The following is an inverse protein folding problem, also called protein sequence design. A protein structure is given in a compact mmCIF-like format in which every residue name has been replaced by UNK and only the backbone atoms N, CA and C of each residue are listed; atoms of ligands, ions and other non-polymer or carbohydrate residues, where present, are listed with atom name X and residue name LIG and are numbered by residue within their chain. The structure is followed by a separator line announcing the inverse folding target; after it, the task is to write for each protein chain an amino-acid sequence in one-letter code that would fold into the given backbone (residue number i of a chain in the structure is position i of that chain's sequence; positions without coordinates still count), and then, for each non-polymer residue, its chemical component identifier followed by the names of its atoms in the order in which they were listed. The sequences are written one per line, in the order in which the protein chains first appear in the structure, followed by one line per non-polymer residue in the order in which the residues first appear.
data_IF_086124690208
#
_entry.id   IF_086124690208
#
_cell.length_a   1.000
_cell.length_b   1.000
_cell.length_c   1.000
_cell.angle_alpha   90.00
_cell.angle_beta   90.00
_cell.angle_gamma   90.00
#
_symmetry.space_group_name_H-M   'P 1'
#
loop_
_entity.id
_entity.type
_entity.pdbx_description
1 polymer ?
#
# COMPACT_ATOMS: atom_id res chain seq x y z
N UNK A 1 7.25 -5.31 -8.07
CA UNK A 1 7.40 -4.10 -7.81
C UNK A 1 6.26 -3.24 -8.04
N UNK A 2 5.24 -2.49 -7.35
CA UNK A 2 4.56 -1.69 -8.01
C UNK A 2 4.06 -1.17 -9.85
N UNK A 3 3.61 -1.12 -10.29
CA UNK A 3 3.63 -0.52 -11.48
C UNK A 3 2.73 0.65 -12.05
N UNK A 4 3.26 1.82 -11.37
CA UNK A 4 2.75 2.82 -11.32
C UNK A 4 1.91 3.64 -12.89
N UNK A 5 2.42 3.41 -13.47
CA UNK A 5 1.88 3.67 -15.23
C UNK A 5 0.54 2.42 -15.29
N UNK A 6 0.76 1.48 -15.02
CA UNK A 6 -0.30 0.32 -15.31
C UNK A 6 -1.05 0.95 -14.43
N UNK A 7 -1.32 0.89 -13.40
CA UNK A 7 -2.36 1.41 -12.21
C UNK A 7 -3.32 2.57 -12.83
N UNK A 8 -2.28 4.09 -13.05
CA UNK A 8 -2.85 5.09 -13.85
C UNK A 8 -3.45 4.17 -15.23
N UNK A 9 -3.12 3.70 -15.76
CA UNK A 9 -3.87 3.54 -16.81
C UNK A 9 -5.43 2.35 -16.43
N UNK A 10 -5.14 1.70 -15.67
CA UNK A 10 -6.57 1.04 -14.66
C UNK A 10 -7.14 2.11 -14.50
N UNK A 11 -6.73 3.13 -13.62
CA UNK A 11 -7.69 3.86 -12.74
C UNK A 11 -8.79 4.81 -14.20
N UNK A 12 -7.84 5.06 -15.13
CA UNK A 12 -8.62 5.45 -16.15
C UNK A 12 -9.87 5.10 -17.21
N UNK A 13 -9.45 3.60 -16.99
CA UNK A 13 -10.22 2.74 -17.48
C UNK A 13 -11.51 2.78 -16.71
N UNK A 14 -11.37 1.96 -14.77
CA UNK A 14 -12.24 2.34 -14.13
C UNK A 14 -13.09 3.68 -14.29
N UNK A 15 -12.44 4.62 -14.08
CA UNK A 15 -13.68 6.06 -14.26
C UNK A 15 -14.43 6.17 -15.78
N UNK A 16 -14.02 6.04 -16.95
CA UNK A 16 -14.40 5.72 -17.97
C UNK A 16 -15.65 4.60 -17.62
N UNK A 17 -15.20 3.53 -17.42
CA UNK A 17 -16.01 2.57 -16.90
C UNK A 17 -17.23 2.58 -15.91
N UNK A 18 -17.31 3.83 -15.53
CA UNK A 18 -18.29 3.85 -14.29
C UNK A 18 -19.00 4.44 -14.76
N UNK A 19 -18.74 6.09 -16.40
CA UNK A 19 -19.02 7.03 -17.23
C UNK A 19 -18.78 8.18 -16.88
N UNK A 20 -17.50 8.67 -15.96
CA UNK A 20 -16.81 9.77 -15.64
C UNK A 20 -15.87 10.08 -16.49
N UNK A 21 -15.48 11.31 -17.00
CA UNK A 21 -15.30 12.12 -17.84
C UNK A 21 -13.43 12.74 -16.89
N UNK A 22 -12.64 11.49 -17.51
CA UNK A 22 -11.48 11.25 -16.91
C UNK A 22 -10.42 12.82 -17.67
N UNK A 23 -11.09 13.62 -18.07
CA UNK A 23 -10.16 14.56 -18.55
C UNK A 23 -10.81 15.98 -18.03
N UNK A 24 -12.21 15.87 -17.16
CA UNK A 24 -12.48 16.68 -16.07
C UNK A 24 -11.78 17.25 -15.08
N UNK A 25 -11.08 18.60 -15.12
CA UNK A 25 -10.38 19.47 -13.74
C UNK A 25 -9.93 18.37 -12.70
N UNK A 26 -11.09 18.29 -11.72
CA UNK A 26 -11.42 17.25 -11.01
C UNK A 26 -10.64 15.94 -11.04
N UNK A 27 -10.02 15.28 -11.98
CA UNK A 27 -10.28 14.03 -12.22
C UNK A 27 -8.52 13.98 -12.76
N UNK A 28 -8.25 14.37 -12.93
CA UNK A 28 -6.63 15.00 -13.90
C UNK A 28 -5.99 14.44 -13.14
N UNK A 29 -5.61 14.34 -11.81
CA UNK A 29 -4.76 13.78 -11.08
C UNK A 29 -4.99 12.68 -10.40
N UNK A 30 -6.36 12.14 -10.33
CA UNK A 30 -6.94 10.99 -9.93
C UNK A 30 -6.17 9.58 -10.04
N UNK A 31 -5.59 9.41 -11.26
CA UNK A 31 -5.01 8.22 -11.51
C UNK A 31 -3.39 8.39 -10.89
N UNK A 32 -2.63 9.45 -10.81
CA UNK A 32 -1.54 9.44 -9.89
C UNK A 32 -1.65 9.28 -8.65
N UNK A 33 -2.83 9.83 -8.04
CA UNK A 33 -3.08 9.66 -6.28
C UNK A 33 -3.50 8.51 -5.79
N UNK A 34 -4.21 7.58 -7.06
CA UNK A 34 -4.55 6.27 -6.83
C UNK A 34 -3.30 5.19 -6.70
N UNK A 35 -2.50 5.59 -7.65
CA UNK A 35 -1.13 4.98 -8.00
C UNK A 35 -0.23 5.05 -6.60
N UNK A 36 -0.24 6.20 -6.24
CA UNK A 36 0.36 6.81 -4.97
C UNK A 36 0.01 5.83 -3.92
N UNK A 37 -1.47 5.72 -3.83
CA UNK A 37 -2.20 5.23 -2.90
C UNK A 37 -1.81 3.99 -2.87
N UNK A 38 -2.06 3.06 -3.78
CA UNK A 38 -1.45 1.92 -3.69
C UNK A 38 0.41 1.29 -3.56
N UNK A 39 0.98 2.24 -3.66
CA UNK A 39 2.45 2.16 -3.41
C UNK A 39 2.91 2.47 -2.26
N UNK A 40 1.69 2.96 -1.05
CA UNK A 40 1.90 2.97 0.41
C UNK A 40 1.21 1.84 0.73
N UNK A 41 0.00 1.62 0.37
CA UNK A 41 -1.07 0.76 0.77
C UNK A 41 -0.47 -0.96 0.53
N UNK A 42 -0.04 -1.46 -0.86
CA UNK A 42 0.84 -2.37 -0.28
C UNK A 42 2.26 -2.66 -0.85
N UNK A 43 2.85 -1.63 -0.54
CA UNK A 43 4.78 -1.76 -0.41
C UNK A 43 5.03 -2.71 0.19
N UNK A 44 4.31 -3.05 1.39
CA UNK A 44 4.73 -4.17 2.32
C UNK A 44 5.00 -5.64 1.59
N UNK A 45 3.86 -5.83 0.64
CA UNK A 45 3.88 -7.02 -0.28
C UNK A 45 5.52 -7.45 -0.74
N UNK A 46 6.33 -6.28 -0.89
CA UNK A 46 7.78 -6.78 -1.44
C UNK A 46 9.08 -6.74 -0.27
N UNK A 47 8.39 -6.21 0.64
CA UNK A 47 9.19 -5.97 2.12
C UNK A 47 9.45 -7.60 2.70
N UNK A 48 10.77 -7.99 3.14
CA UNK A 48 11.56 -9.10 3.81
C UNK A 48 11.29 -8.77 5.40
N UNK A 49 10.23 -9.06 5.92
CA UNK A 49 10.52 -9.04 7.64
C UNK A 49 11.47 -9.23 8.13
N UNK A 50 12.20 -10.67 7.48
CA UNK A 50 13.69 -10.82 8.09
C UNK A 50 14.60 -9.37 8.21
N UNK A 51 14.70 -8.67 7.37
CA UNK A 51 15.67 -7.37 7.41
C UNK A 51 15.16 -6.34 8.97
N UNK A 52 14.27 -6.42 8.97
CA UNK A 52 13.79 -5.56 10.25
C UNK A 52 13.94 -6.35 11.40
N UNK A 53 13.88 -7.76 11.41
CA UNK A 53 14.76 -8.71 12.82
C UNK A 53 15.76 -8.78 12.92
N UNK A 54 16.64 -8.23 11.99
CA UNK A 54 18.41 -8.57 11.95
C UNK A 54 18.93 -7.96 12.95
N UNK A 55 17.98 -6.86 13.07
CA UNK A 55 18.63 -5.15 14.37
C UNK A 55 18.55 -6.34 15.18
N UNK A 56 19.48 -6.38 16.24
CA UNK A 56 19.83 -6.89 17.34
C UNK A 56 20.29 -6.25 18.26
N UNK A 57 20.04 -6.24 19.71
CA UNK A 57 20.84 -5.44 21.01
C UNK A 57 21.31 -6.43 22.17
N UNK A 58 22.61 -6.42 22.25
CA UNK A 58 23.05 -7.28 23.58
C UNK A 58 22.06 -6.61 24.87
N UNK A 59 21.57 -7.89 25.52
CA UNK A 59 20.86 -7.46 26.71
C UNK A 59 21.16 -8.54 27.64
N UNK A 60 21.21 -8.66 28.87
CA UNK A 60 21.47 -9.48 29.87
C UNK A 60 20.26 -10.15 30.46
N UNK A 61 19.08 -9.68 30.16
CA UNK A 61 18.16 -10.34 30.51
C UNK A 61 17.90 -11.51 29.77
N UNK A 62 17.14 -12.57 29.62
CA UNK A 62 16.44 -13.66 29.55
C UNK A 62 14.95 -13.44 29.74
N UNK A 63 14.44 -12.90 30.01
CA UNK A 63 12.85 -12.27 30.06
C UNK A 63 12.24 -12.22 28.50
N UNK A 64 11.43 -13.11 28.71
CA UNK A 64 10.14 -12.62 27.35
C UNK A 64 9.93 -11.29 27.34
N UNK A 65 9.55 -10.95 26.33
CA UNK A 65 9.49 -9.22 25.79
C UNK A 65 7.70 -9.58 24.81
N UNK A 66 7.09 -8.72 25.33
CA UNK A 66 5.65 -9.04 24.98
C UNK A 66 5.38 -7.75 24.32
N UNK A 67 5.25 -7.60 22.82
CA UNK A 67 4.90 -6.45 22.43
C UNK A 67 2.71 -6.73 22.43
N UNK A 68 1.90 -5.83 22.23
CA UNK A 68 0.56 -6.29 22.22
C UNK A 68 -0.11 -5.08 21.97
N UNK A 69 -1.33 -5.13 21.40
CA UNK A 69 -2.30 -4.17 20.81
C UNK A 69 -1.66 -3.55 19.45
N UNK A 70 -0.93 -3.85 18.94
CA UNK A 70 -0.61 -3.60 18.03
C UNK A 70 -1.13 -3.32 16.67
N UNK A 71 -1.80 -1.73 16.57
CA UNK A 71 -2.44 -1.07 15.35
C UNK A 71 -2.11 -1.35 13.99
N UNK A 72 -2.67 -2.27 13.03
CA UNK A 72 -2.33 -2.51 11.82
C UNK A 72 -3.44 -2.56 10.63
N UNK A 73 -3.24 -1.96 9.35
CA UNK A 73 -4.16 -1.67 8.78
C UNK A 73 -3.86 -3.15 7.72
N UNK A 74 -4.95 -3.65 7.56
CA UNK A 74 -4.90 -4.50 6.08
C UNK A 74 -5.64 -4.40 4.60
N UNK A 75 -5.41 -4.27 3.24
CA UNK A 75 -6.22 -4.36 2.02
C UNK A 75 -7.24 -5.51 2.22
N UNK A 76 -8.28 -5.18 1.76
CA UNK A 76 -9.48 -6.70 1.23
C UNK A 76 -9.07 -6.63 -0.01
N UNK A 77 -8.94 -7.96 -0.13
CA UNK A 77 -8.83 -8.81 -1.43
C UNK A 77 -10.38 -8.41 -2.44
N UNK A 78 -11.33 -8.16 -1.93
CA UNK A 78 -12.92 -8.03 -2.18
C UNK A 78 -12.87 -6.86 -3.19
N UNK A 79 -12.65 -5.34 -2.63
CA UNK A 79 -12.13 -4.24 -2.83
C UNK A 79 -11.26 -3.50 -3.35
N UNK A 80 -10.23 -4.60 -3.14
CA UNK A 80 -8.40 -3.76 -2.54
C UNK A 80 -8.49 -2.62 -2.39
N UNK A 81 -9.11 -2.61 -1.18
CA UNK A 81 -8.68 -1.50 -0.13
C UNK A 81 -9.15 -1.71 1.21
#
# INVERSE_FOLDING_TARGET
MIDHEKIEQAVRLLLEGIGEDVNREGLLETPDRIARMYEEIYGGMEEDAGIHLSKTFTVESREMVIEKDITFYSTCEHHLL
#
